data_IF_777148364991
#
_entry.id   IF_777148364991
#
_cell.length_a   1.000
_cell.length_b   1.000
_cell.length_c   1.000
_cell.angle_alpha   90.00
_cell.angle_beta   90.00
_cell.angle_gamma   90.00
#
_symmetry.space_group_name_H-M   'P 1'
#
loop_
_entity.id
_entity.type
_entity.pdbx_description
1 polymer ?
#
# COMPACT_ATOMS: atom_id res chain seq x y z
N UNK A 1 42.31 72.55 -13.28
CA UNK A 1 41.14 71.60 -13.36
C UNK A 1 41.36 70.86 -12.57
N UNK A 2 40.02 70.91 -10.87
CA UNK A 2 40.08 69.57 -9.93
C UNK A 2 38.99 68.94 -10.44
N UNK A 3 39.46 67.86 -11.07
CA UNK A 3 38.46 66.19 -11.42
C UNK A 3 38.27 66.40 -10.07
N UNK A 4 36.48 66.64 -9.83
CA UNK A 4 36.21 66.01 -8.43
C UNK A 4 35.72 64.70 -8.84
N UNK A 5 36.56 63.94 -8.38
CA UNK A 5 36.17 62.40 -8.03
C UNK A 5 34.96 62.03 -7.07
N UNK A 6 34.30 62.33 -7.23
CA UNK A 6 32.87 61.64 -6.59
C UNK A 6 33.04 60.32 -6.70
N UNK A 7 32.88 59.38 -7.64
CA UNK A 7 33.09 58.25 -7.68
C UNK A 7 33.11 57.25 -6.27
N UNK A 8 34.64 57.83 -6.32
CA UNK A 8 35.58 57.43 -5.02
C UNK A 8 35.32 57.68 -3.69
N UNK A 9 34.87 58.82 -3.84
CA UNK A 9 34.27 59.05 -2.26
C UNK A 9 32.89 58.48 -2.03
N UNK A 10 31.86 57.99 -2.77
CA UNK A 10 30.57 57.45 -3.03
C UNK A 10 30.48 55.95 -2.79
N UNK A 11 31.86 55.56 -3.50
CA UNK A 11 31.96 53.77 -3.15
C UNK A 11 32.52 53.79 -1.39
N UNK A 12 33.40 54.63 -1.05
CA UNK A 12 34.11 54.68 0.00
C UNK A 12 32.95 54.70 1.20
N UNK A 13 32.37 55.98 1.20
CA UNK A 13 30.81 55.82 1.68
C UNK A 13 30.23 54.84 2.13
N UNK A 14 29.73 54.38 0.85
CA UNK A 14 29.03 52.98 0.98
C UNK A 14 29.63 51.73 1.10
N UNK A 15 30.96 51.40 1.29
CA UNK A 15 31.14 50.57 1.79
C UNK A 15 31.19 50.99 3.33
N UNK A 16 31.37 51.95 4.11
CA UNK A 16 31.91 52.72 5.58
C UNK A 16 30.46 52.52 5.94
N UNK A 17 29.33 52.68 5.02
CA UNK A 17 27.76 52.58 5.70
C UNK A 17 27.51 50.90 5.71
N UNK A 18 27.85 50.02 4.94
CA UNK A 18 27.64 48.93 4.71
C UNK A 18 28.59 47.81 6.03
N UNK A 19 29.93 48.70 6.81
CA UNK A 19 30.80 47.91 7.83
C UNK A 19 30.07 48.61 8.92
N UNK A 20 29.36 49.79 9.27
CA UNK A 20 28.82 50.30 10.63
C UNK A 20 27.58 49.75 10.59
N UNK A 21 26.80 49.06 9.62
CA UNK A 21 25.32 48.54 9.69
C UNK A 21 25.34 46.46 9.16
N UNK A 22 26.53 46.10 10.12
CA UNK A 22 26.91 44.84 9.93
C UNK A 22 25.66 43.99 9.90
N UNK A 23 25.75 44.24 11.20
CA UNK A 23 24.41 43.77 12.70
C UNK A 23 23.47 43.72 11.65
N UNK A 24 23.44 44.57 11.30
CA UNK A 24 21.43 44.81 10.66
C UNK A 24 21.35 43.70 9.56
N UNK A 25 22.08 44.11 8.31
CA UNK A 25 22.62 43.84 7.57
C UNK A 25 22.29 42.46 7.31
N UNK A 26 23.30 41.64 8.31
CA UNK A 26 23.42 40.23 8.70
C UNK A 26 21.89 39.87 9.23
N UNK A 27 21.31 40.41 10.30
CA UNK A 27 19.53 39.84 10.57
C UNK A 27 19.03 39.65 9.21
N UNK A 28 18.96 40.59 8.24
CA UNK A 28 18.26 40.60 6.90
C UNK A 28 18.49 39.48 5.97
N UNK A 29 19.18 39.19 5.82
CA UNK A 29 20.50 38.40 5.34
C UNK A 29 19.79 36.60 5.95
N UNK A 30 19.45 36.75 7.03
CA UNK A 30 19.43 35.72 7.97
C UNK A 30 17.61 35.49 7.81
N UNK A 31 17.19 36.72 8.13
CA UNK A 31 15.70 36.30 7.81
C UNK A 31 15.14 35.96 6.71
N UNK A 32 15.87 36.83 5.38
CA UNK A 32 15.69 36.27 4.11
C UNK A 32 15.76 35.12 4.01
N UNK A 33 17.07 34.11 4.35
CA UNK A 33 17.25 33.15 4.17
C UNK A 33 16.44 32.25 5.15
N UNK A 34 16.26 32.65 6.35
CA UNK A 34 14.89 31.19 6.94
C UNK A 34 13.66 32.00 6.44
N UNK A 35 13.42 32.57 5.74
CA UNK A 35 12.18 32.69 5.25
C UNK A 35 12.12 31.66 3.98
N UNK A 36 13.00 31.83 3.02
CA UNK A 36 13.55 30.84 2.11
C UNK A 36 13.59 29.44 2.37
N UNK A 37 13.95 29.31 3.21
CA UNK A 37 14.54 27.90 3.57
C UNK A 37 12.67 26.93 4.34
N UNK A 38 12.11 27.90 5.03
CA UNK A 38 10.79 27.58 5.68
C UNK A 38 9.83 27.19 4.29
N UNK A 39 10.23 28.27 3.16
CA UNK A 39 8.80 28.09 1.98
C UNK A 39 9.59 26.63 1.35
N UNK A 40 10.65 26.38 1.45
CA UNK A 40 11.14 24.69 0.38
C UNK A 40 10.49 24.27 1.70
N UNK A 41 11.01 24.03 2.81
CA UNK A 41 10.79 22.98 3.49
C UNK A 41 8.98 22.70 3.83
N UNK A 42 8.83 23.36 3.99
CA UNK A 42 7.13 23.12 3.87
C UNK A 42 6.41 22.63 2.66
N UNK A 43 7.44 23.12 1.28
CA UNK A 43 6.75 22.52 0.14
C UNK A 43 7.25 20.86 0.13
N UNK A 44 8.66 20.49 0.66
CA UNK A 44 9.27 19.82 0.28
C UNK A 44 8.36 18.35 1.75
N UNK A 45 8.01 18.95 2.40
CA UNK A 45 7.05 18.11 3.79
C UNK A 45 5.81 17.63 2.71
N UNK A 46 5.20 18.80 2.00
CA UNK A 46 3.50 18.25 1.87
C UNK A 46 4.28 17.76 0.61
N UNK A 47 4.45 17.72 -0.05
CA UNK A 47 5.29 16.71 -1.50
C UNK A 47 5.06 15.48 -1.06
N UNK A 48 5.65 15.24 0.32
CA UNK A 48 6.26 14.18 0.98
C UNK A 48 5.24 13.42 1.42
N UNK A 49 4.37 14.68 2.36
CA UNK A 49 3.09 13.53 3.10
C UNK A 49 1.89 13.64 1.68
N UNK A 50 2.02 13.99 0.47
CA UNK A 50 0.95 13.73 -0.66
C UNK A 50 1.24 12.64 -1.17
N UNK A 51 3.10 12.04 -1.49
CA UNK A 51 3.52 10.69 -2.11
C UNK A 51 3.28 10.40 -1.15
N UNK A 52 3.39 9.89 0.60
CA UNK A 52 3.55 9.17 1.58
C UNK A 52 1.62 8.58 1.32
N UNK A 53 0.44 9.07 1.34
CA UNK A 53 -0.74 9.18 0.99
C UNK A 53 -0.97 8.62 -0.33
N UNK A 54 -0.39 8.82 -1.06
CA UNK A 54 -0.62 8.46 -2.37
C UNK A 54 0.07 6.61 -2.67
N UNK A 55 1.24 6.74 -1.73
CA UNK A 55 2.03 5.23 -1.83
C UNK A 55 0.90 3.94 -0.96
N UNK A 56 0.04 4.62 0.47
CA UNK A 56 -0.56 4.13 1.46
C UNK A 56 -2.36 3.81 0.65
N UNK A 57 -2.29 4.33 -0.59
CA UNK A 57 -4.06 4.37 -0.26
C UNK A 57 -4.00 4.17 -1.88
N UNK A 58 -3.52 3.48 -3.06
CA UNK A 58 -3.49 3.00 -4.27
C UNK A 58 -2.82 1.46 -4.33
N UNK A 59 -3.73 1.01 -3.45
CA UNK A 59 -4.07 -0.98 -4.37
C UNK A 59 -4.07 -0.55 -6.02
N UNK A 60 -3.99 -1.40 -6.81
CA UNK A 60 -4.06 -1.50 -8.21
C UNK A 60 -5.18 -1.60 -8.80
N UNK A 61 -6.88 -1.36 -8.26
CA UNK A 61 -7.45 -2.58 -8.12
C UNK A 61 -8.96 -0.99 -8.65
N UNK A 62 -9.73 -1.42 -9.17
CA UNK A 62 -11.21 -0.60 -9.69
C UNK A 62 -12.41 -0.80 -8.91
N UNK A 63 -12.33 -2.14 -8.90
CA UNK A 63 -13.48 -2.79 -8.81
C UNK A 63 -13.17 -3.75 -8.29
N UNK A 64 -14.47 -4.67 -7.12
CA UNK A 64 -14.05 -5.72 -6.46
C UNK A 64 -15.87 -6.09 -6.26
N UNK A 65 -15.62 -7.63 -6.44
CA UNK A 65 -16.98 -8.51 -6.39
C UNK A 65 -16.94 -8.93 -5.07
N UNK A 66 -17.99 -9.23 -4.53
CA UNK A 66 -17.83 -9.94 -3.34
C UNK A 66 -19.24 -11.10 -3.20
N UNK A 67 -19.00 -12.32 -2.69
CA UNK A 67 -19.75 -13.19 -2.28
C UNK A 67 -19.95 -13.76 -3.96
N UNK A 68 -18.37 -14.25 -4.37
CA UNK A 68 -18.27 -14.96 -5.71
C UNK A 68 -17.75 -16.01 -5.62
N UNK A 69 -17.78 -17.20 -6.64
CA UNK A 69 -17.41 -18.69 -6.45
C UNK A 69 -16.15 -18.48 -6.88
N UNK A 70 -14.90 -19.48 -6.74
CA UNK A 70 -13.55 -19.71 -7.38
C UNK A 70 -14.04 -19.51 -8.66
N UNK A 71 -15.30 -20.63 -9.00
CA UNK A 71 -15.61 -20.55 -10.62
C UNK A 71 -15.70 -19.14 -11.63
N UNK A 72 -15.92 -18.68 -11.10
CA UNK A 72 -16.56 -16.94 -11.08
C UNK A 72 -14.94 -15.71 -11.37
N UNK A 73 -14.52 -16.14 -10.30
CA UNK A 73 -12.85 -15.44 -10.40
C UNK A 73 -12.07 -16.08 -11.86
N UNK A 74 -11.93 -17.27 -11.61
CA UNK A 74 -11.44 -17.54 -13.27
C UNK A 74 -12.36 -17.02 -14.78
N UNK A 75 -13.44 -16.79 -14.46
CA UNK A 75 -14.38 -16.61 -15.59
C UNK A 75 -13.39 -15.24 -15.47
N UNK A 76 -13.66 -14.49 -15.07
CA UNK A 76 -13.55 -12.72 -14.58
C UNK A 76 -11.78 -12.78 -15.54
N UNK A 77 -10.73 -13.96 -14.96
CA UNK A 77 -9.70 -13.82 -15.32
C UNK A 77 -9.66 -13.86 -16.89
N UNK A 78 -10.22 -14.53 -17.50
CA UNK A 78 -10.71 -15.23 -19.42
C UNK A 78 -10.98 -13.46 -19.59
N UNK A 79 -11.71 -12.35 -19.73
CA UNK A 79 -11.75 -11.75 -20.14
C UNK A 79 -11.18 -10.56 -20.44
N UNK A 80 -11.24 -10.44 -21.69
CA UNK A 80 -10.63 -9.13 -22.31
C UNK A 80 -10.09 -7.70 -21.61
N UNK A 81 -11.20 -7.05 -20.75
CA UNK A 81 -11.11 -5.81 -20.21
C UNK A 81 -10.22 -5.69 -18.78
N UNK A 82 -9.88 -6.99 -18.39
CA UNK A 82 -8.79 -7.19 -17.18
C UNK A 82 -7.56 -7.60 -17.58
N UNK A 83 -6.69 -6.71 -16.95
CA UNK A 83 -5.34 -7.11 -16.82
C UNK A 83 -5.15 -8.06 -15.60
N UNK A 84 -5.77 -7.92 -14.98
CA UNK A 84 -5.24 -8.79 -13.57
C UNK A 84 -6.66 -8.48 -12.62
N UNK A 85 -6.91 -10.41 -12.24
CA UNK A 85 -7.85 -10.44 -11.58
C UNK A 85 -7.40 -11.14 -10.36
N UNK A 86 -7.42 -10.88 -9.08
CA UNK A 86 -6.91 -10.91 -8.09
C UNK A 86 -8.15 -12.31 -7.15
N UNK A 87 -8.36 -13.40 -6.81
CA UNK A 87 -9.29 -13.69 -5.79
C UNK A 87 -8.54 -13.96 -4.29
N UNK A 88 -9.40 -13.59 -3.88
CA UNK A 88 -9.41 -13.20 -1.85
C UNK A 88 -10.11 -13.85 -1.05
N UNK A 89 -10.05 -14.39 -0.02
CA UNK A 89 -10.88 -14.71 0.89
C UNK A 89 -10.43 -14.58 2.23
N UNK A 90 -11.23 -13.99 2.97
CA UNK A 90 -10.85 -13.60 4.58
C UNK A 90 -11.58 -14.65 5.32
N UNK A 91 -10.56 -14.95 6.03
CA UNK A 91 -11.77 -15.83 7.12
C UNK A 91 -11.83 -15.32 9.01
N UNK A 92 -11.07 -14.19 8.80
CA UNK A 92 -11.74 -13.23 10.04
C UNK A 92 -10.03 -12.99 10.93
N UNK A 93 -10.68 -12.28 12.01
CA UNK A 93 -9.29 -12.10 13.02
C UNK A 93 -9.49 -13.09 14.15
N UNK A 94 -8.48 -13.86 14.95
CA UNK A 94 -8.41 -14.38 15.80
C UNK A 94 -7.14 -13.95 16.80
N UNK A 95 -7.34 -14.12 18.41
CA UNK A 95 -6.56 -13.64 19.30
C UNK A 95 -5.75 -15.02 19.45
N UNK A 96 -4.60 -14.75 19.56
CA UNK A 96 -4.02 -16.11 20.01
C UNK A 96 -3.49 -16.47 21.58
N UNK A 97 -2.84 -17.18 21.55
CA UNK A 97 -2.51 -17.23 23.06
C UNK A 97 -1.36 -16.27 23.46
N UNK A 98 -0.55 -15.94 22.57
CA UNK A 98 0.53 -15.21 22.84
C UNK A 98 0.09 -13.63 22.75
N UNK A 99 -1.09 -13.57 22.74
CA UNK A 99 -1.49 -11.88 22.94
C UNK A 99 -1.51 -11.04 21.08
N UNK A 100 -1.34 -11.89 20.09
CA UNK A 100 -1.61 -10.75 18.74
C UNK A 100 -2.65 -11.10 18.66
N UNK A 101 -3.62 -10.41 17.64
CA UNK A 101 -4.44 -10.32 16.51
C UNK A 101 -3.69 -10.97 15.39
N UNK A 102 -4.07 -12.21 15.16
CA UNK A 102 -4.19 -12.98 13.68
C UNK A 102 -4.89 -13.29 12.84
N UNK A 103 -5.06 -11.85 12.06
CA UNK A 103 -5.28 -11.72 10.24
C UNK A 103 -5.30 -13.33 9.40
N UNK A 104 -6.33 -13.89 9.55
CA UNK A 104 -6.57 -14.80 8.02
C UNK A 104 -6.73 -14.73 6.93
N UNK A 105 -5.98 -14.67 5.76
CA UNK A 105 -6.60 -14.81 4.61
C UNK A 105 -6.13 -15.42 3.47
N UNK A 106 -6.79 -15.82 2.45
CA UNK A 106 -5.88 -16.41 1.63
C UNK A 106 -6.09 -15.54 0.33
N UNK A 107 -4.77 -15.79 -0.43
CA UNK A 107 -4.85 -14.56 -1.63
C UNK A 107 -3.76 -15.34 -2.49
N UNK A 108 -4.62 -15.40 -3.86
CA UNK A 108 -3.90 -16.12 -5.22
C UNK A 108 -2.63 -15.02 -5.56
N UNK A 109 -1.82 -15.39 -6.40
CA UNK A 109 -0.89 -14.76 -6.61
C UNK A 109 -1.15 -13.49 -7.68
N UNK A 110 -1.97 -13.15 -8.27
CA UNK A 110 -2.41 -11.74 -8.57
C UNK A 110 -3.12 -10.82 -7.72
N UNK A 111 -3.71 -11.53 -6.64
CA UNK A 111 -4.13 -10.59 -5.69
C UNK A 111 -2.93 -10.16 -4.64
N UNK A 112 -1.86 -10.89 -4.53
CA UNK A 112 -0.55 -10.09 -4.06
C UNK A 112 -0.01 -9.03 -4.96
N UNK A 113 0.03 -8.74 -6.57
CA UNK A 113 0.25 -7.85 -6.90
C UNK A 113 0.01 -6.83 -7.21
N UNK A 114 -1.78 -7.21 -6.69
CA UNK A 114 -2.85 -6.20 -6.57
C UNK A 114 -2.73 -5.12 -5.82
N UNK A 115 -2.17 -5.99 -4.52
CA UNK A 115 -2.30 -5.22 -2.78
C UNK A 115 -0.91 -4.99 -2.77
N UNK A 116 0.49 -5.12 -3.93
CA UNK A 116 1.45 -4.55 -3.42
C UNK A 116 2.08 -3.57 -2.79
N UNK A 117 1.30 -2.28 -2.73
CA UNK A 117 1.05 -1.27 -2.06
C UNK A 117 0.84 -1.66 -0.11
N UNK A 118 0.44 -2.66 0.17
CA UNK A 118 -0.33 -2.63 1.31
C UNK A 118 0.05 -4.21 1.76
N UNK A 119 0.54 -5.13 1.20
CA UNK A 119 1.16 -6.27 1.06
C UNK A 119 1.93 -6.55 0.19
N UNK A 120 2.97 -6.77 0.32
CA UNK A 120 4.46 -7.10 -0.71
C UNK A 120 5.42 -8.29 0.01
N UNK A 121 5.32 -9.07 -0.96
CA UNK A 121 6.01 -10.67 -0.82
C UNK A 121 7.17 -10.03 -1.12
N UNK A 122 7.91 -10.22 -0.07
CA UNK A 122 9.58 -9.74 -0.06
C UNK A 122 10.53 -10.91 -0.47
N UNK A 123 9.90 -12.18 -0.21
CA UNK A 123 11.02 -13.16 -0.73
C UNK A 123 10.44 -14.63 -0.28
N UNK A 124 10.19 -15.46 -1.26
CA UNK A 124 9.67 -16.53 -1.53
C UNK A 124 8.32 -16.64 -2.57
N UNK A 125 7.11 -17.23 -1.84
CA UNK A 125 6.34 -17.99 -2.54
C UNK A 125 4.76 -18.02 -1.66
N UNK A 126 3.45 -17.34 -2.78
CA UNK A 126 2.69 -17.77 -1.90
C UNK A 126 2.44 -19.24 -1.15
N UNK A 127 1.77 -19.71 -0.27
CA UNK A 127 1.13 -20.95 0.17
C UNK A 127 0.55 -22.45 -0.41
N UNK A 128 0.96 -23.09 -0.98
CA UNK A 128 0.84 -24.39 -2.03
C UNK A 128 -0.17 -25.41 -1.16
N UNK A 129 0.37 -25.64 -0.23
CA UNK A 129 0.14 -27.11 0.89
C UNK A 129 -0.37 -26.20 2.29
N UNK A 130 -1.51 -27.31 2.82
CA UNK A 130 -1.97 -26.89 3.74
C UNK A 130 -1.22 -26.69 4.85
N UNK A 131 -0.35 -26.84 4.98
CA UNK A 131 0.43 -26.83 6.30
C UNK A 131 1.98 -25.29 5.85
N UNK A 132 1.85 -24.51 4.86
CA UNK A 132 2.47 -23.88 4.79
C UNK A 132 1.57 -22.51 5.00
N UNK A 133 2.35 -21.60 4.94
CA UNK A 133 2.03 -19.83 5.39
C UNK A 133 3.06 -18.81 4.70
N UNK A 134 2.23 -17.76 4.37
CA UNK A 134 3.22 -16.26 3.98
C UNK A 134 2.95 -15.92 5.74
N UNK A 135 4.39 -15.13 6.16
CA UNK A 135 4.11 -13.94 7.66
C UNK A 135 4.99 -13.02 7.21
N UNK A 136 4.42 -11.87 8.21
CA UNK A 136 5.56 -10.82 7.80
C UNK A 136 6.60 -10.66 8.61
N UNK A 137 7.57 -9.94 8.21
CA UNK A 137 8.73 -9.70 8.91
C UNK A 137 8.19 -9.29 10.72
N UNK A 138 7.26 -8.58 11.04
CA UNK A 138 7.37 -8.42 12.18
C UNK A 138 6.68 -9.31 12.92
N UNK A 139 5.41 -10.49 12.25
CA UNK A 139 4.85 -11.77 13.26
C UNK A 139 6.44 -12.15 13.39
N UNK A 140 7.55 -12.58 12.05
CA UNK A 140 8.72 -13.41 12.54
C UNK A 140 9.57 -12.87 13.60
N UNK A 141 9.88 -11.30 13.55
CA UNK A 141 10.72 -11.06 14.62
C UNK A 141 10.42 -10.77 15.92
N UNK A 142 8.78 -10.65 15.78
CA UNK A 142 8.17 -11.04 17.18
C UNK A 142 7.77 -12.08 17.97
N UNK A 143 7.21 -13.09 17.21
CA UNK A 143 6.75 -13.88 17.74
C UNK A 143 6.85 -15.48 17.11
N UNK A 144 7.93 -15.29 15.87
CA UNK A 144 8.22 -16.40 15.05
C UNK A 144 10.00 -16.90 15.30
N UNK A 145 10.20 -16.33 16.29
CA UNK A 145 11.88 -16.65 16.56
C UNK A 145 12.59 -16.27 15.45
N UNK A 146 12.49 -15.54 14.50
CA UNK A 146 13.45 -15.03 13.25
C UNK A 146 13.46 -15.90 12.83
N UNK A 147 12.48 -17.20 12.41
CA UNK A 147 12.24 -18.25 11.23
C UNK A 147 12.41 -17.13 10.07
N UNK A 148 13.11 -18.43 9.00
CA UNK A 148 13.07 -18.27 7.32
C UNK A 148 12.29 -19.24 6.78
N UNK A 149 12.39 -18.60 5.40
CA UNK A 149 11.69 -19.28 4.76
C UNK A 149 12.56 -20.77 4.73
N UNK A 150 11.11 -21.56 4.65
CA UNK A 150 11.44 -23.40 4.92
C UNK A 150 11.36 -23.41 6.35
N UNK A 151 11.89 -22.61 7.40
CA UNK A 151 11.88 -23.27 8.89
C UNK A 151 10.08 -22.85 8.90
N UNK A 152 10.07 -23.81 10.67
CA UNK A 152 8.48 -23.80 10.97
C UNK A 152 8.29 -22.80 12.11
N UNK A 153 6.97 -22.22 12.05
CA UNK A 153 6.74 -21.65 12.93
C UNK A 153 5.42 -22.25 13.71
N UNK A 154 5.17 -21.95 14.71
CA UNK A 154 3.73 -22.51 15.56
C UNK A 154 2.52 -21.05 15.67
N UNK A 155 1.22 -21.53 14.69
CA UNK A 155 0.44 -21.01 15.00
C UNK A 155 -0.48 -21.58 16.62
N UNK A 156 -1.13 -20.23 16.79
CA UNK A 156 -1.68 -20.77 18.59
C UNK A 156 -3.13 -20.21 18.74
N UNK A 157 -3.96 -19.97 17.38
CA UNK A 157 -5.10 -19.41 17.38
C UNK A 157 -6.49 -20.80 17.57
N UNK A 158 -7.44 -20.45 17.50
CA UNK A 158 -8.63 -21.37 17.55
C UNK A 158 -8.80 -22.12 16.06
N UNK A 159 -8.66 -21.67 15.16
CA UNK A 159 -8.74 -22.29 13.86
C UNK A 159 -7.42 -22.62 12.92
N UNK A 160 -6.40 -22.38 13.59
CA UNK A 160 -5.31 -22.46 13.10
C UNK A 160 -3.90 -22.83 14.05
N UNK A 161 -4.26 -24.00 14.60
CA UNK A 161 -3.22 -24.77 15.71
C UNK A 161 -2.09 -25.90 15.05
N UNK A 162 -1.17 -25.08 15.38
CA UNK A 162 0.06 -26.02 15.06
C UNK A 162 1.20 -25.85 14.50
N UNK A 163 2.36 -26.28 13.81
CA UNK A 163 3.26 -26.30 13.10
C UNK A 163 3.17 -25.67 11.83
N UNK A 164 3.63 -25.00 11.21
CA UNK A 164 3.39 -24.21 10.08
C UNK A 164 5.10 -24.10 9.27
N UNK A 165 5.34 -24.31 7.98
CA UNK A 165 6.01 -24.01 6.92
C UNK A 165 6.38 -22.71 6.97
N UNK A 166 6.97 -21.98 7.15
CA UNK A 166 7.18 -20.59 5.99
C UNK A 166 7.54 -20.76 4.79
N UNK A 167 6.62 -20.46 3.93
CA UNK A 167 7.01 -20.39 2.12
C UNK A 167 6.88 -19.06 1.61
N UNK A 168 7.21 -17.87 2.36
CA UNK A 168 7.19 -16.64 2.10
C UNK A 168 7.04 -15.97 3.21
N UNK A 169 7.93 -14.91 3.02
CA UNK A 169 7.50 -13.49 3.99
C UNK A 169 7.03 -12.05 3.23
N UNK A 170 6.50 -11.51 3.59
CA UNK A 170 5.82 -10.25 3.36
C UNK A 170 6.21 -9.08 4.69
N UNK A 171 5.79 -7.74 3.39
CA UNK A 171 5.75 -6.83 4.45
C UNK A 171 4.93 -6.45 4.69
N UNK A 172 3.98 -5.93 5.48
CA UNK A 172 2.81 -5.62 5.75
C UNK A 172 2.29 -4.16 6.71
N UNK A 173 1.52 -3.46 6.14
CA UNK A 173 1.59 -2.20 6.96
C UNK A 173 0.47 -1.80 7.95
N UNK A 174 0.90 -1.15 8.91
CA UNK A 174 0.46 -0.85 10.33
C UNK A 174 0.30 -2.19 11.08
N UNK A 175 0.63 -3.51 11.04
CA UNK A 175 0.49 -4.49 12.21
C UNK A 175 1.50 -4.10 13.28
N UNK A 176 2.22 -3.70 13.64
CA UNK A 176 2.87 -3.28 14.54
C UNK A 176 1.78 -2.40 15.47
N UNK A 177 1.38 -1.29 14.93
CA UNK A 177 1.06 -0.63 15.46
C UNK A 177 -0.41 -1.07 16.12
N UNK A 178 -1.01 -2.03 15.79
CA UNK A 178 -2.29 -2.78 15.52
C UNK A 178 -2.31 -3.97 16.54
N UNK A 179 -1.04 -4.50 16.52
CA UNK A 179 -0.46 -5.73 17.24
C UNK A 179 -1.22 -6.94 16.34
N UNK A 180 -1.64 -6.78 15.55
CA UNK A 180 -2.24 -7.21 14.15
C UNK A 180 -1.19 -8.19 13.50
N UNK A 181 -1.59 -9.15 13.16
CA UNK A 181 -0.04 -10.26 11.90
C UNK A 181 -1.24 -10.92 11.22
N UNK A 182 -1.07 -10.53 9.55
CA UNK A 182 -1.63 -10.77 8.72
C UNK A 182 -1.02 -12.28 7.94
N UNK A 183 -1.75 -13.35 8.02
CA UNK A 183 -1.32 -14.64 7.57
C UNK A 183 -1.75 -15.06 6.73
N UNK A 184 -1.17 -15.40 5.44
CA UNK A 184 -2.11 -15.86 4.48
C UNK A 184 -1.73 -17.17 4.63
N UNK A 185 -2.57 -18.24 4.12
CA UNK A 185 -2.96 -19.57 4.06
C UNK A 185 -3.12 -19.85 2.40
N UNK A 186 -2.62 -21.13 2.57
CA UNK A 186 -3.00 -22.12 1.22
C UNK A 186 -4.40 -22.09 0.91
N UNK A 187 -4.75 -22.27 -0.42
CA UNK A 187 -5.93 -22.68 -0.82
C UNK A 187 -6.76 -24.06 0.05
N UNK A 188 -5.50 -25.26 -0.17
CA UNK A 188 -5.74 -26.22 0.74
C UNK A 188 -6.24 -26.34 1.87
N UNK A 189 -5.49 -25.46 2.75
CA UNK A 189 -5.68 -25.18 4.09
C UNK A 189 -7.53 -24.11 4.15
N UNK A 190 -7.34 -23.61 3.50
CA UNK A 190 -9.01 -22.63 3.15
C UNK A 190 -10.12 -23.60 2.73
N UNK A 191 -10.07 -24.85 2.39
CA UNK A 191 -11.15 -25.58 1.93
C UNK A 191 -11.08 -26.74 2.90
N UNK A 192 -9.75 -26.76 4.21
CA UNK A 192 -9.85 -27.39 5.32
C UNK A 192 -10.88 -26.69 6.20
N UNK A 193 -10.44 -26.02 5.89
CA UNK A 193 -11.10 -24.94 7.25
C UNK A 193 -12.63 -25.03 7.83
N UNK A 194 -13.05 -25.03 8.67
CA UNK A 194 -14.38 -25.44 9.02
C UNK A 194 -15.94 -24.56 8.98
N UNK A 195 -15.04 -23.44 8.60
CA UNK A 195 -16.33 -22.22 8.19
C UNK A 195 -16.17 -22.09 6.65
N UNK A 196 -15.16 -22.57 5.76
CA UNK A 196 -15.26 -22.31 4.73
C UNK A 196 -16.64 -22.37 3.67
N UNK A 197 -16.75 -21.03 2.97
CA UNK A 197 -17.56 -20.62 2.20
C UNK A 197 -17.59 -20.95 0.22
N UNK A 198 -17.87 -21.86 -0.17
CA UNK A 198 -17.31 -21.46 -1.76
C UNK A 198 -18.16 -20.34 -2.41
N UNK A 199 -18.68 -19.71 -1.74
CA UNK A 199 -19.64 -18.23 -2.19
C UNK A 199 -18.62 -17.01 -1.24
N UNK A 200 -17.61 -17.17 -0.53
CA UNK A 200 -17.14 -16.49 0.62
C UNK A 200 -16.23 -15.06 -0.28
N UNK A 201 -15.77 -15.83 -1.62
CA UNK A 201 -14.47 -15.26 -2.26
C UNK A 201 -14.71 -13.61 -3.02
N UNK A 202 -13.68 -13.19 -2.49
CA UNK A 202 -13.70 -11.96 -3.33
C UNK A 202 -12.66 -11.70 -4.51
N UNK A 203 -13.17 -10.55 -5.88
CA UNK A 203 -12.52 -10.84 -6.56
C UNK A 203 -12.09 -9.79 -7.11
N UNK A 204 -10.81 -9.31 -7.10
CA UNK A 204 -10.13 -7.95 -7.04
C UNK A 204 -10.21 -7.68 -8.73
N UNK A 205 -10.49 -6.54 -9.18
CA UNK A 205 -9.80 -6.50 -10.67
C UNK A 205 -9.53 -5.35 -11.05
N UNK A 206 -8.22 -5.33 -11.76
CA UNK A 206 -7.21 -4.42 -12.62
C UNK A 206 -7.88 -4.31 -13.96
N UNK A 207 -8.03 -3.03 -14.30
CA UNK A 207 -8.96 -2.73 -15.78
C UNK A 207 -7.30 -2.76 -16.46
N UNK A 208 -7.15 -3.25 -17.94
CA UNK A 208 -6.13 -3.03 -18.98
C UNK A 208 -6.61 -1.42 -19.42
N UNK A 209 -5.36 -0.50 -19.37
CA UNK A 209 -5.61 0.54 -19.84
C UNK A 209 -5.97 1.54 -18.92
N UNK A 210 -6.31 0.62 -17.73
CA UNK A 210 -7.51 2.17 -16.71
C UNK A 210 -6.88 3.42 -16.53
N UNK A 211 -5.57 4.06 -16.78
CA UNK A 211 -5.48 5.23 -16.96
C UNK A 211 -5.84 6.37 -17.84
N UNK A 212 -6.48 5.04 -18.95
CA UNK A 212 -6.95 6.31 -20.22
C UNK A 212 -8.59 5.67 -20.08
N UNK A 213 -9.50 4.85 -19.01
CA UNK A 213 -10.68 4.79 -18.83
C UNK A 213 -11.25 6.10 -17.95
N UNK A 214 -12.28 6.29 -18.40
CA UNK A 214 -13.15 6.91 -17.48
C UNK A 214 -13.63 6.18 -15.91
N UNK A 215 -13.88 6.89 -14.82
CA UNK A 215 -15.15 5.64 -13.80
C UNK A 215 -16.27 5.16 -14.38
N UNK A 216 -17.12 6.48 -15.14
CA UNK A 216 -18.16 5.94 -15.55
C UNK A 216 -18.06 4.85 -16.98
N UNK A 217 -17.19 4.35 -17.41
CA UNK A 217 -16.87 3.73 -18.58
C UNK A 217 -17.03 2.60 -17.89
N UNK A 218 -15.60 2.29 -17.08
CA UNK A 218 -15.41 1.31 -15.82
C UNK A 218 -16.63 0.75 -14.99
N UNK A 219 -17.33 1.81 -14.75
CA UNK A 219 -18.66 1.37 -14.32
C UNK A 219 -19.76 0.66 -14.83
N UNK A 220 -19.58 1.20 -16.24
CA UNK A 220 -20.68 0.52 -16.85
C UNK A 220 -20.20 -0.92 -17.55
N UNK A 221 -18.92 -1.35 -17.88
CA UNK A 221 -18.30 -2.88 -18.13
C UNK A 221 -18.60 -3.27 -16.78
N UNK A 222 -18.07 -3.00 -15.50
CA UNK A 222 -18.41 -3.68 -14.72
C UNK A 222 -19.97 -4.44 -14.27
N UNK A 223 -20.79 -3.81 -14.98
CA UNK A 223 -22.31 -4.04 -14.74
C UNK A 223 -22.74 -4.87 -15.63
N UNK A 224 -22.38 -4.67 -16.77
CA UNK A 224 -22.81 -5.22 -17.88
C UNK A 224 -22.03 -6.72 -18.15
N UNK A 225 -21.10 -6.74 -16.96
CA UNK A 225 -20.48 -8.12 -16.65
C UNK A 225 -21.09 -8.93 -15.68
N UNK A 226 -21.36 -7.93 -14.32
CA UNK A 226 -22.41 -7.95 -13.73
C UNK A 226 -23.66 -9.07 -14.07
N UNK A 227 -24.16 -8.37 -14.94
CA UNK A 227 -25.26 -8.87 -15.32
C UNK A 227 -25.47 -9.89 -16.75
N UNK A 228 -24.15 -9.96 -17.23
CA UNK A 228 -24.09 -10.95 -18.41
C UNK A 228 -23.35 -12.60 -17.17
N UNK A 229 -22.84 -12.43 -16.44
CA UNK A 229 -22.14 -13.42 -15.51
C UNK A 229 -23.32 -13.22 -13.92
N UNK A 230 -24.17 -13.28 -14.30
CA UNK A 230 -25.40 -13.25 -13.32
C UNK A 230 -24.56 -12.92 -11.44
N UNK A 231 -23.38 -12.28 -11.45
CA UNK A 231 -22.53 -11.56 -10.19
C UNK A 231 -23.15 -10.50 -10.14
N UNK A 232 -22.57 -10.71 -8.29
CA UNK A 232 -23.23 -9.34 -7.95
C UNK A 232 -23.09 -8.17 -8.11
N UNK A 233 -23.39 -6.95 -7.63
CA UNK A 233 -22.96 -5.87 -8.06
C UNK A 233 -22.12 -5.23 -7.72
N UNK A 234 -20.39 -4.89 -7.98
CA UNK A 234 -19.06 -4.51 -8.05
C UNK A 234 -19.46 -3.25 -6.92
N UNK A 235 -18.53 -3.26 -6.02
CA UNK A 235 -18.27 -1.99 -5.30
C UNK A 235 -16.86 -1.70 -6.35
N UNK A 236 -17.04 -0.16 -6.50
CA UNK A 236 -16.29 0.65 -7.14
C UNK A 236 -15.16 1.03 -6.05
N UNK A 237 -13.88 1.14 -6.44
CA UNK A 237 -12.87 1.59 -5.36
C UNK A 237 -13.00 3.03 -5.53
N UNK A 238 -13.56 3.90 -5.32
CA UNK A 238 -13.61 5.06 -5.11
C UNK A 238 -12.42 6.07 -4.54
N UNK A 239 -11.70 5.24 -3.85
CA UNK A 239 -9.81 5.86 -3.24
C UNK A 239 -8.95 5.81 -4.93
N UNK A 240 -9.28 5.16 -5.73
CA UNK A 240 -8.46 4.68 -6.74
C UNK A 240 -8.55 5.72 -7.73
N UNK A 241 -10.22 5.92 -7.84
CA UNK A 241 -10.84 6.87 -8.84
C UNK A 241 -10.36 8.22 -8.18
N UNK A 242 -10.23 8.55 -6.93
CA UNK A 242 -10.14 9.78 -6.11
C UNK A 242 -8.85 10.32 -6.14
N UNK A 243 -7.38 9.65 -6.07
CA UNK A 243 -6.42 9.72 -6.36
C UNK A 243 -5.09 9.39 -7.19
N UNK A 244 -5.66 7.73 -8.25
CA UNK A 244 -4.87 7.35 -9.46
C UNK A 244 -5.47 8.48 -10.58
N UNK A 245 -6.96 8.97 -10.76
CA UNK A 245 -7.04 9.37 -12.53
C UNK A 245 -7.04 10.84 -12.40
N UNK A 246 -6.22 11.51 -11.65
CA UNK A 246 -5.89 12.59 -11.67
C UNK A 246 -4.55 12.71 -12.06
N UNK A 247 -3.97 12.17 -12.91
CA UNK A 247 -3.19 12.50 -13.68
C UNK A 247 -2.87 12.85 -15.35
#
# INVERSE_FOLDING_TARGET
PFENDTSAITKKLAKKSLISEKRRNLMVVIAVALAAFLICFTGIVFTSLIQMQRNQVVDTYEAVWMGVEENDIETLKGLPEFERVGGYYVLGEELSEQGYHASYVYCDAQMMEITKAQMELLEGRVPEKANEVVVSEYFLSTYGNNARIGDIVTLDTESFHGDYIVSGIMDSINEKEANACAIIISKAALTEWNGFDPAGYRAYVHFKNSEQLGEELMTSYCREIAEEYQLSTPSMNNRYFTYASKQ
#
